data_IF_451621439945
#
_entry.id   IF_451621439945
#
_cell.length_a   1.000
_cell.length_b   1.000
_cell.length_c   1.000
_cell.angle_alpha   90.00
_cell.angle_beta   90.00
_cell.angle_gamma   90.00
#
_symmetry.space_group_name_H-M   'P 1'
#
loop_
_entity.id
_entity.type
_entity.pdbx_description
1 polymer ?
#
# COMPACT_ATOMS: atom_id res chain seq x y z
N UNK A 1 -2.88 46.70 10.67
CA UNK A 1 -4.00 47.06 11.43
C UNK A 1 -5.27 46.11 11.00
N UNK A 2 -5.80 45.61 12.39
CA UNK A 2 -7.25 44.83 12.76
C UNK A 2 -7.20 43.57 13.11
N UNK A 3 -7.15 42.92 13.77
CA UNK A 3 -7.75 42.56 14.80
C UNK A 3 -8.68 40.66 14.49
N UNK A 4 -7.76 40.06 15.37
CA UNK A 4 -8.08 39.65 16.53
C UNK A 4 -9.31 39.66 17.37
N UNK A 5 -10.27 38.87 17.55
CA UNK A 5 -10.81 38.53 18.71
C UNK A 5 -11.97 37.61 18.46
N UNK A 6 -12.19 36.34 19.06
CA UNK A 6 -13.11 35.72 19.59
C UNK A 6 -12.55 34.13 20.19
N UNK A 7 -11.84 34.07 21.48
CA UNK A 7 -12.20 34.07 22.21
C UNK A 7 -13.42 32.88 22.96
N UNK A 8 -13.40 31.69 22.90
CA UNK A 8 -13.59 30.82 24.41
C UNK A 8 -14.90 31.16 24.85
N UNK A 9 -15.56 29.94 24.71
CA UNK A 9 -16.67 29.47 25.40
C UNK A 9 -16.33 28.27 26.50
N UNK A 10 -16.09 28.49 27.65
CA UNK A 10 -16.32 28.45 28.61
C UNK A 10 -17.28 27.72 29.28
N UNK A 11 -16.92 26.36 29.61
CA UNK A 11 -17.57 25.52 31.13
C UNK A 11 -19.04 25.56 31.57
N UNK A 12 -19.06 25.03 31.87
CA UNK A 12 -20.28 25.01 33.41
C UNK A 12 -21.65 23.92 32.85
N UNK A 13 -21.87 22.77 33.30
CA UNK A 13 -23.09 22.48 33.50
C UNK A 13 -22.75 20.97 34.86
N UNK A 14 -22.34 21.81 35.80
CA UNK A 14 -22.57 21.12 36.96
C UNK A 14 -23.81 21.03 37.85
N UNK A 15 -23.87 19.52 37.91
CA UNK A 15 -24.63 18.83 39.17
C UNK A 15 -26.14 19.56 39.13
N UNK A 16 -27.28 18.79 38.99
CA UNK A 16 -28.53 18.44 39.44
C UNK A 16 -28.83 16.88 38.72
N UNK A 17 -28.78 15.59 39.17
CA UNK A 17 -29.14 14.46 39.06
C UNK A 17 -29.14 13.38 40.86
N UNK A 18 -29.50 13.68 42.19
CA UNK A 18 -29.86 13.13 43.13
C UNK A 18 -30.84 12.61 43.14
N UNK A 19 -31.31 11.29 43.02
CA UNK A 19 -32.36 10.83 43.69
C UNK A 19 -33.10 9.57 42.79
N UNK A 20 -32.62 8.63 42.18
CA UNK A 20 -34.06 7.67 42.24
C UNK A 20 -32.97 5.99 42.26
N UNK A 21 -33.25 6.09 43.93
CA UNK A 21 -32.86 4.84 44.59
C UNK A 21 -33.60 4.09 44.00
N UNK A 22 -34.14 3.46 43.02
CA UNK A 22 -35.07 2.30 42.21
C UNK A 22 -33.91 0.90 43.09
N UNK A 23 -34.42 0.66 43.77
CA UNK A 23 -34.55 -1.16 44.30
C UNK A 23 -34.25 -2.30 42.47
N UNK A 24 -32.85 -2.22 42.71
CA UNK A 24 -32.32 -2.88 41.62
C UNK A 24 -32.64 -4.50 42.41
N UNK A 25 -33.79 -4.97 42.55
CA UNK A 25 -33.92 -6.24 41.75
C UNK A 25 -33.25 -7.08 41.50
N UNK A 26 -32.17 -7.94 41.82
CA UNK A 26 -31.53 -8.86 41.82
C UNK A 26 -31.91 -9.84 40.97
N UNK A 27 -32.05 -9.42 39.36
CA UNK A 27 -32.40 -10.65 38.44
C UNK A 27 -31.08 -11.27 38.19
N UNK A 28 -30.91 -13.20 39.44
CA UNK A 28 -30.80 -13.65 38.82
C UNK A 28 -30.19 -13.97 37.36
N UNK A 29 -29.40 -13.68 36.39
CA UNK A 29 -29.55 -14.29 35.55
C UNK A 29 -28.71 -15.50 35.22
N UNK A 30 -29.58 -16.11 35.91
CA UNK A 30 -29.07 -17.69 34.71
C UNK A 30 -28.16 -17.66 33.69
N UNK A 31 -27.06 -17.75 33.68
CA UNK A 31 -26.28 -17.62 32.86
C UNK A 31 -26.97 -18.34 31.92
N UNK A 32 -26.87 -18.06 30.78
CA UNK A 32 -27.50 -18.46 29.44
C UNK A 32 -26.65 -19.82 28.96
N UNK A 33 -27.20 -20.82 28.92
CA UNK A 33 -26.43 -21.96 29.00
C UNK A 33 -25.76 -21.58 27.15
N UNK A 34 -24.19 -21.49 27.45
CA UNK A 34 -23.56 -21.32 26.38
C UNK A 34 -23.63 -22.40 25.31
N UNK A 35 -24.71 -22.30 24.74
CA UNK A 35 -25.18 -23.21 23.14
C UNK A 35 -24.19 -23.28 22.95
N UNK A 36 -23.25 -24.61 22.41
CA UNK A 36 -22.13 -24.83 21.85
C UNK A 36 -22.69 -24.57 20.45
N UNK A 37 -22.83 -23.84 20.06
CA UNK A 37 -23.13 -23.42 18.61
C UNK A 37 -22.41 -24.29 17.51
N UNK A 38 -23.69 -25.03 17.11
CA UNK A 38 -22.94 -26.35 15.90
C UNK A 38 -21.78 -25.44 14.98
N UNK A 39 -20.75 -26.59 15.74
CA UNK A 39 -19.47 -25.77 14.43
C UNK A 39 -19.46 -25.66 13.07
N UNK A 40 -19.85 -25.04 12.34
CA UNK A 40 -20.05 -24.65 11.02
C UNK A 40 -19.32 -26.23 10.15
N UNK A 41 -20.54 -27.00 9.48
CA UNK A 41 -20.10 -27.71 8.81
C UNK A 41 -18.82 -27.59 7.77
N UNK A 42 -17.85 -28.50 8.31
CA UNK A 42 -16.43 -28.46 7.59
C UNK A 42 -16.42 -28.42 5.68
N UNK A 43 -18.22 -28.73 5.16
CA UNK A 43 -17.71 -28.45 3.50
C UNK A 43 -17.93 -26.50 3.73
N UNK A 44 -18.33 -26.24 4.40
CA UNK A 44 -18.39 -24.79 4.45
C UNK A 44 -17.32 -24.18 4.37
N UNK A 45 -16.27 -24.37 5.21
CA UNK A 45 -14.71 -23.81 5.53
C UNK A 45 -14.19 -24.06 4.56
N UNK A 46 -13.94 -25.51 4.11
CA UNK A 46 -12.79 -25.40 3.06
C UNK A 46 -13.54 -24.67 1.70
N UNK A 47 -14.96 -24.35 1.52
CA UNK A 47 -15.70 -23.64 0.14
C UNK A 47 -14.61 -22.29 0.68
N UNK A 48 -14.65 -21.39 1.67
CA UNK A 48 -14.34 -20.17 2.19
C UNK A 48 -13.38 -20.18 2.23
N UNK A 49 -12.22 -21.03 2.24
CA UNK A 49 -10.83 -21.14 2.64
C UNK A 49 -10.24 -20.91 0.83
N UNK A 50 -11.19 -21.80 0.16
CA UNK A 50 -11.28 -21.56 -1.72
C UNK A 50 -11.22 -20.58 -2.28
N UNK A 51 -12.13 -19.88 -1.82
CA UNK A 51 -12.85 -18.17 -2.41
C UNK A 51 -11.65 -17.58 -1.82
N UNK A 52 -11.05 -17.34 -0.22
CA UNK A 52 -10.02 -16.80 0.24
C UNK A 52 -8.79 -17.03 -0.30
N UNK A 53 -8.33 -17.85 -1.54
CA UNK A 53 -6.90 -18.02 -1.92
C UNK A 53 -6.88 -17.11 -3.16
N UNK A 54 -5.25 -16.68 -3.22
CA UNK A 54 -5.12 -15.78 -3.58
C UNK A 54 -5.48 -16.12 -5.46
N UNK A 55 -6.04 -15.63 -6.05
CA UNK A 55 -6.94 -15.98 -7.40
C UNK A 55 -6.56 -14.44 -8.56
N UNK A 56 -6.91 -15.17 -9.26
CA UNK A 56 -7.54 -13.88 -10.72
C UNK A 56 -9.69 -13.62 -10.45
N UNK A 57 -10.15 -12.27 -9.84
CA UNK A 57 -11.37 -12.68 -10.11
C UNK A 57 -11.99 -11.03 -10.65
N UNK A 58 -12.97 -11.75 -11.42
CA UNK A 58 -13.62 -10.18 -11.83
C UNK A 58 -14.25 -9.46 -10.94
N UNK A 59 -13.76 -7.89 -10.60
CA UNK A 59 -14.13 -7.03 -10.28
C UNK A 59 -14.83 -5.96 -10.96
N UNK A 60 -15.49 -5.32 -11.02
CA UNK A 60 -16.02 -3.89 -11.40
C UNK A 60 -14.67 -2.61 -10.87
N UNK A 61 -14.72 -1.83 -12.19
CA UNK A 61 -13.55 -1.05 -12.14
C UNK A 61 -13.87 0.21 -12.45
N UNK A 62 -14.31 1.43 -11.83
CA UNK A 62 -14.69 2.89 -12.58
C UNK A 62 -13.83 3.04 -12.99
N UNK A 63 -14.31 3.74 -14.56
CA UNK A 63 -13.62 3.95 -15.32
C UNK A 63 -12.79 5.64 -15.15
N UNK A 64 -11.22 6.19 -15.19
CA UNK A 64 -11.58 7.73 -14.93
C UNK A 64 -11.73 8.48 -15.71
N UNK A 65 -12.48 9.63 -15.93
CA UNK A 65 -13.29 10.99 -17.21
C UNK A 65 -12.01 11.49 -16.79
N UNK A 66 -11.63 11.26 -18.23
CA UNK A 66 -10.61 12.78 -19.18
C UNK A 66 -10.56 13.49 -18.73
N UNK A 67 -9.71 14.38 -18.61
CA UNK A 67 -9.30 16.22 -18.67
C UNK A 67 -10.10 16.57 -19.96
N UNK A 68 -11.56 17.70 -19.26
CA UNK A 68 -12.21 18.21 -20.50
C UNK A 68 -13.62 17.15 -20.96
N UNK A 69 -13.78 16.26 -20.52
CA UNK A 69 -15.51 15.36 -19.68
C UNK A 69 -15.63 15.76 -18.88
N UNK A 70 -16.96 15.34 -18.76
CA UNK A 70 -18.03 15.23 -17.21
C UNK A 70 -18.26 13.59 -16.99
N UNK A 71 -18.31 13.14 -17.87
CA UNK A 71 -18.71 11.80 -17.75
C UNK A 71 -18.50 10.87 -18.97
N UNK A 72 -18.05 9.58 -18.25
CA UNK A 72 -17.99 8.19 -19.10
C UNK A 72 -18.73 7.53 -19.24
N UNK A 73 -19.31 6.91 -20.40
CA UNK A 73 -20.17 5.93 -20.49
C UNK A 73 -19.58 4.52 -21.19
N UNK A 74 -20.03 3.55 -20.84
CA UNK A 74 -20.13 3.30 -19.62
C UNK A 74 -19.01 3.46 -18.10
N UNK A 75 -19.74 3.91 -17.28
CA UNK A 75 -18.66 4.21 -16.12
C UNK A 75 -18.27 3.10 -15.66
N UNK A 76 -18.36 1.95 -15.20
CA UNK A 76 -17.93 0.90 -14.91
C UNK A 76 -17.74 -0.19 -15.61
N UNK A 77 -16.32 -0.86 -15.63
CA UNK A 77 -16.07 -2.00 -16.80
C UNK A 77 -15.58 -3.36 -15.50
N UNK A 78 -16.19 -4.12 -15.92
CA UNK A 78 -15.55 -5.55 -15.48
C UNK A 78 -14.25 -5.91 -16.12
N UNK A 79 -13.27 -6.16 -14.65
CA UNK A 79 -12.35 -6.33 -15.21
C UNK A 79 -11.52 -7.47 -14.53
N UNK A 80 -10.70 -8.32 -14.76
CA UNK A 80 -10.17 -9.04 -14.08
C UNK A 80 -8.74 -8.73 -12.95
N UNK A 81 -9.18 -8.92 -12.07
CA UNK A 81 -7.57 -8.44 -10.63
C UNK A 81 -7.24 -9.55 -10.01
N UNK A 82 -6.25 -9.36 -9.44
CA UNK A 82 -5.88 -10.41 -8.01
C UNK A 82 -6.58 -10.25 -6.55
N UNK A 83 -7.36 -10.96 -6.14
CA UNK A 83 -7.50 -10.91 -4.69
C UNK A 83 -7.45 -12.16 -4.38
N UNK A 84 -7.66 -12.07 -3.26
CA UNK A 84 -7.38 -13.17 -1.83
C UNK A 84 -6.63 -12.23 -1.06
N UNK A 85 -7.23 -13.00 0.48
CA UNK A 85 -6.73 -13.10 1.90
C UNK A 85 -5.54 -13.76 2.09
N UNK A 86 -5.82 -15.36 1.88
CA UNK A 86 -4.84 -16.58 2.41
C UNK A 86 -3.61 -16.67 1.82
N UNK A 87 -2.56 -15.56 1.74
CA UNK A 87 -1.54 -15.64 1.33
C UNK A 87 -0.59 -16.01 2.76
N UNK A 88 0.30 -17.23 2.70
CA UNK A 88 0.91 -17.69 3.45
C UNK A 88 2.66 -17.71 3.04
N UNK A 89 3.26 -16.62 3.90
CA UNK A 89 3.20 -16.60 5.03
C UNK A 89 2.62 -15.24 5.09
N UNK A 90 1.86 -14.73 6.57
CA UNK A 90 0.86 -13.64 6.10
C UNK A 90 1.43 -11.97 6.13
N UNK A 91 2.91 -12.28 5.76
CA UNK A 91 3.40 -10.67 5.48
C UNK A 91 3.13 -10.95 3.76
N UNK A 92 3.13 -11.93 2.84
CA UNK A 92 2.47 -11.92 1.68
C UNK A 92 1.47 -11.28 1.07
N UNK A 93 1.47 -10.80 0.08
CA UNK A 93 0.20 -10.55 -0.34
C UNK A 93 -0.22 -11.38 -2.00
N UNK A 94 -1.41 -11.23 -1.96
CA UNK A 94 -1.97 -11.45 -3.34
C UNK A 94 -1.67 -10.87 -4.86
N UNK A 95 -0.46 -10.92 -5.28
CA UNK A 95 -0.12 -10.00 -6.82
C UNK A 95 -0.28 -10.46 -8.09
N UNK A 96 -0.68 -9.67 -8.99
CA UNK A 96 -0.28 -10.65 -10.32
C UNK A 96 1.40 -11.40 -10.72
N UNK A 97 1.07 -12.17 -11.61
CA UNK A 97 2.05 -12.10 -11.64
C UNK A 97 2.99 -11.70 -12.94
N UNK A 98 4.47 -11.01 -12.96
CA UNK A 98 4.43 -9.89 -14.21
C UNK A 98 4.61 -10.89 -15.24
N UNK A 99 4.52 -12.06 -15.50
CA UNK A 99 4.95 -12.44 -16.75
C UNK A 99 3.36 -12.58 -17.61
N UNK A 100 2.30 -12.02 -16.75
CA UNK A 100 0.97 -12.83 -17.48
C UNK A 100 -0.14 -11.34 -17.11
N UNK A 101 0.69 -10.43 -16.27
CA UNK A 101 0.13 -8.82 -16.53
C UNK A 101 0.11 -8.17 -17.95
N UNK A 102 -0.88 -7.79 -18.55
CA UNK A 102 -0.86 -6.93 -20.36
C UNK A 102 -1.81 -5.68 -19.76
N UNK A 103 -1.21 -4.84 -19.91
CA UNK A 103 -2.10 -3.18 -20.75
C UNK A 103 -3.17 -3.80 -21.43
N UNK A 104 -4.42 -4.04 -21.28
CA UNK A 104 -5.26 -4.58 -21.95
C UNK A 104 -6.13 -2.93 -22.74
N UNK A 105 -5.24 -2.46 -23.59
CA UNK A 105 -6.02 -1.00 -23.83
C UNK A 105 -7.72 -1.40 -24.82
N UNK A 106 -8.22 -0.70 -24.29
CA UNK A 106 -9.50 -0.63 -24.55
C UNK A 106 -9.86 0.38 -26.10
N UNK A 107 -8.96 -0.58 -26.92
CA UNK A 107 -8.90 -0.02 -28.55
C UNK A 107 -9.35 -1.03 -29.12
N UNK A 108 -9.03 -2.40 -29.25
CA UNK A 108 -9.23 -3.43 -29.62
C UNK A 108 -9.46 -4.45 -29.41
N UNK A 109 -11.04 -4.06 -29.21
CA UNK A 109 -11.49 -5.92 -29.58
C UNK A 109 -10.77 -7.10 -29.51
N UNK A 110 -11.53 -8.45 -28.06
CA UNK A 110 -10.92 -9.52 -28.53
C UNK A 110 -12.59 -9.92 -27.97
N UNK A 111 -13.34 -10.19 -29.23
CA UNK A 111 -14.96 -10.37 -29.58
C UNK A 111 -15.87 -9.64 -28.67
N UNK A 112 -15.37 -8.98 -28.17
CA UNK A 112 -16.83 -7.75 -27.33
C UNK A 112 -15.83 -6.61 -27.47
N UNK A 113 -16.29 -5.89 -27.60
CA UNK A 113 -15.96 -4.12 -27.76
C UNK A 113 -16.73 -3.39 -27.03
N UNK A 114 -16.29 -2.45 -25.88
CA UNK A 114 -16.67 -1.47 -25.61
C UNK A 114 -16.11 -0.42 -25.97
N UNK A 115 -16.37 0.73 -26.96
CA UNK A 115 -15.63 1.90 -26.79
C UNK A 115 -16.54 2.66 -25.97
N UNK A 116 -15.55 3.91 -25.30
CA UNK A 116 -16.31 4.33 -24.35
C UNK A 116 -17.16 5.63 -24.99
N UNK A 117 -17.84 6.19 -24.71
CA UNK A 117 -18.42 7.12 -25.12
C UNK A 117 -17.78 8.50 -23.43
N UNK A 118 -17.65 9.14 -24.16
CA UNK A 118 -17.30 10.62 -22.97
C UNK A 118 -18.27 11.76 -23.88
N UNK A 119 -18.77 12.64 -22.75
CA UNK A 119 -19.28 13.90 -23.01
C UNK A 119 -19.18 15.15 -22.34
N UNK A 120 -18.61 16.35 -22.92
CA UNK A 120 -18.06 17.49 -22.63
C UNK A 120 -18.67 17.93 -21.81
N UNK A 121 -18.30 19.39 -20.98
CA UNK A 121 -18.97 20.10 -20.27
C UNK A 121 -19.37 21.68 -21.16
N UNK A 122 -20.93 21.45 -21.27
CA UNK A 122 -21.43 22.56 -22.28
C UNK A 122 -21.48 22.47 -23.57
N UNK A 123 -21.17 20.68 -24.01
CA UNK A 123 -21.53 21.19 -25.34
C UNK A 123 -21.93 19.54 -25.76
N UNK A 124 -23.11 19.75 -26.61
CA UNK A 124 -23.20 17.92 -27.88
C UNK A 124 -22.40 17.02 -27.97
N UNK A 125 -21.16 17.60 -27.80
CA UNK A 125 -19.80 16.88 -28.50
C UNK A 125 -19.80 15.38 -27.59
N UNK A 126 -20.07 14.52 -28.15
CA UNK A 126 -19.94 13.23 -27.95
C UNK A 126 -18.33 12.68 -28.50
N UNK A 127 -17.58 12.01 -28.10
CA UNK A 127 -16.44 11.01 -28.54
C UNK A 127 -16.36 9.55 -28.60
N UNK A 128 -15.73 9.08 -29.18
CA UNK A 128 -15.29 7.53 -28.32
C UNK A 128 -13.68 7.99 -28.01
N UNK A 129 -13.42 7.68 -26.93
CA UNK A 129 -12.23 7.31 -26.39
C UNK A 129 -11.82 6.01 -26.44
N UNK A 130 -10.77 5.66 -26.35
CA UNK A 130 -9.71 4.76 -26.11
C UNK A 130 -9.44 4.77 -24.56
N UNK A 131 -9.81 3.95 -23.46
CA UNK A 131 -8.86 3.78 -22.40
C UNK A 131 -8.44 2.40 -22.00
N UNK A 132 -7.03 2.49 -21.44
CA UNK A 132 -6.47 1.72 -21.16
C UNK A 132 -6.23 0.91 -19.76
N UNK A 133 -7.07 -0.32 -20.14
CA UNK A 133 -7.10 -1.02 -18.31
C UNK A 133 -5.77 -1.90 -18.20
N UNK A 134 -5.71 -2.05 -16.74
CA UNK A 134 -4.67 -3.33 -16.61
C UNK A 134 -5.41 -4.52 -16.04
N UNK A 135 -5.12 -5.79 -16.57
CA UNK A 135 -6.06 -7.04 -16.42
C UNK A 135 -4.71 -7.76 -15.94
N UNK A 136 -5.40 -8.79 -15.16
CA UNK A 136 -4.36 -9.84 -14.31
C UNK A 136 -4.77 -11.14 -14.72
N UNK A 137 -4.27 -11.84 -15.54
CA UNK A 137 -4.26 -13.35 -15.90
C UNK A 137 -3.84 -14.46 -15.08
N UNK A 138 -2.86 -14.20 -14.04
CA UNK A 138 -2.34 -14.82 -13.55
C UNK A 138 -2.16 -14.36 -11.49
N UNK A 139 -2.31 -14.92 -11.04
CA UNK A 139 -1.73 -14.71 -9.15
C UNK A 139 -1.36 -15.32 -8.56
N UNK A 140 -0.47 -14.79 -7.91
CA UNK A 140 0.22 -15.54 -6.45
C UNK A 140 0.59 -14.39 -5.63
N UNK A 141 1.08 -15.44 -4.29
CA UNK A 141 1.65 -14.48 -3.10
C UNK A 141 3.24 -14.02 -3.68
N UNK A 142 3.05 -13.37 -3.44
CA UNK A 142 4.65 -12.72 -2.89
C UNK A 142 4.34 -11.31 -2.06
N UNK A 143 5.43 -10.26 -2.39
CA UNK A 143 5.76 -9.32 -1.15
C UNK A 143 5.83 -8.45 -2.46
N UNK A 144 4.49 -6.74 -2.39
CA UNK A 144 4.70 -5.75 -3.55
C UNK A 144 5.71 -4.84 -3.30
N UNK A 145 6.66 -4.77 -2.51
CA UNK A 145 7.70 -3.68 -2.15
C UNK A 145 8.84 -3.44 -3.50
N UNK A 146 8.79 -2.22 -3.97
CA UNK A 146 10.13 -2.11 -5.13
C UNK A 146 11.34 -1.57 -3.56
N UNK A 147 12.10 -2.45 -3.59
CA UNK A 147 13.37 -1.56 -2.60
C UNK A 147 14.60 -0.50 -3.27
N UNK A 148 13.92 0.52 -2.36
CA UNK A 148 15.09 1.80 -3.19
C UNK A 148 16.61 1.11 -2.80
N UNK A 149 17.80 1.84 -3.59
CA UNK A 149 19.02 1.83 -4.37
C UNK A 149 19.45 1.11 -2.75
N UNK A 150 20.37 -0.05 -3.62
CA UNK A 150 20.92 -0.73 -2.52
C UNK A 150 20.69 -1.39 -1.44
N UNK A 151 19.16 -1.88 -1.35
CA UNK A 151 18.46 -2.68 -0.61
C UNK A 151 18.16 -3.73 -1.76
N UNK A 152 17.94 -4.98 -1.12
CA UNK A 152 17.23 -5.77 -1.51
C UNK A 152 16.06 -6.35 -0.97
N UNK A 153 15.07 -7.06 -1.67
CA UNK A 153 13.99 -7.28 -1.02
C UNK A 153 14.13 -8.70 -0.36
N UNK A 154 14.29 -9.17 1.16
CA UNK A 154 13.76 -10.06 1.94
C UNK A 154 12.09 -10.85 1.55
N UNK A 155 12.54 -11.75 0.30
CA UNK A 155 11.15 -12.29 0.45
C UNK A 155 10.45 -13.22 2.01
N UNK A 156 11.26 -13.53 2.54
CA UNK A 156 10.36 -14.38 3.91
C UNK A 156 10.00 -13.10 5.07
N UNK A 157 10.49 -12.14 4.87
CA UNK A 157 9.73 -11.05 5.50
C UNK A 157 9.26 -9.85 5.15
N UNK A 158 9.01 -9.81 3.77
CA UNK A 158 8.29 -8.79 2.79
C UNK A 158 9.16 -7.49 3.66
N UNK A 159 10.39 -7.20 4.00
CA UNK A 159 11.16 -6.24 3.88
C UNK A 159 12.32 -6.03 2.97
N UNK A 160 12.38 -4.67 3.34
CA UNK A 160 13.46 -4.31 2.33
C UNK A 160 15.10 -4.09 2.86
N UNK A 161 16.56 -4.78 3.00
CA UNK A 161 17.51 -5.12 3.50
C UNK A 161 18.66 -4.60 3.29
N UNK A 162 19.57 -3.79 3.33
CA UNK A 162 21.05 -3.64 2.65
C UNK A 162 21.58 -4.70 2.29
N UNK A 163 22.03 -4.69 0.77
CA UNK A 163 22.61 -5.52 0.26
C UNK A 163 23.80 -6.07 1.06
N UNK A 164 24.07 -7.63 1.33
CA UNK A 164 24.88 -7.57 2.01
C UNK A 164 26.10 -7.50 1.21
N UNK A 165 26.12 -8.01 -0.07
CA UNK A 165 27.40 -8.07 -0.98
C UNK A 165 27.95 -6.79 -0.77
N UNK A 166 27.36 -5.72 -1.45
CA UNK A 166 27.71 -3.70 -0.84
C UNK A 166 28.62 -3.58 0.07
N UNK A 167 27.97 -4.38 1.46
CA UNK A 167 28.66 -4.56 2.78
C UNK A 167 29.63 -5.09 2.95
N UNK A 168 30.22 -6.40 1.93
CA UNK A 168 31.76 -6.22 2.12
C UNK A 168 32.07 -6.16 1.12
N UNK A 169 31.77 -5.29 -0.04
CA UNK A 169 32.53 -4.40 -0.90
C UNK A 169 33.27 -3.01 -0.48
N UNK A 170 32.24 -2.92 0.80
CA UNK A 170 32.40 -1.55 1.63
C UNK A 170 33.96 -1.52 2.19
N UNK A 171 33.83 -2.52 3.49
CA UNK A 171 34.56 -2.97 4.04
C UNK A 171 35.85 -3.50 3.42
N UNK A 172 35.95 -4.11 2.34
CA UNK A 172 37.33 -4.49 1.64
C UNK A 172 38.07 -3.11 1.05
N UNK A 173 37.20 -2.41 0.82
CA UNK A 173 37.96 -0.64 0.77
C UNK A 173 37.90 0.32 1.72
N UNK A 174 38.20 -0.39 3.18
CA UNK A 174 38.19 0.17 4.83
C UNK A 174 37.32 1.32 4.48
N UNK A 175 36.02 1.72 4.36
CA UNK A 175 35.07 2.04 4.54
C UNK A 175 33.87 1.60 5.74
N UNK A 176 33.65 2.24 5.87
CA UNK A 176 31.77 2.26 7.49
C UNK A 176 30.69 1.86 6.54
N UNK A 177 30.14 0.72 6.53
CA UNK A 177 28.63 0.46 5.86
C UNK A 177 27.96 1.33 7.20
N UNK A 178 27.17 2.11 6.34
CA UNK A 178 25.90 2.59 7.31
C UNK A 178 24.22 1.77 6.27
N UNK A 179 23.97 1.43 7.70
CA UNK A 179 22.88 0.18 7.70
C UNK A 179 21.47 0.79 7.81
N UNK A 180 21.60 2.19 7.59
CA UNK A 180 20.59 3.01 8.20
C UNK A 180 20.41 3.95 6.41
N UNK A 181 21.41 4.14 5.54
CA UNK A 181 21.45 4.43 4.15
C UNK A 181 21.31 3.11 3.35
N UNK A 182 22.45 2.34 3.39
CA UNK A 182 22.66 1.36 2.91
C UNK A 182 23.77 1.94 2.05
N UNK A 183 24.59 2.51 2.15
CA UNK A 183 25.42 3.26 1.42
C UNK A 183 27.20 3.06 2.35
N UNK A 184 28.44 3.09 1.74
CA UNK A 184 29.39 3.31 1.78
C UNK A 184 29.93 4.64 2.55
N UNK A 185 30.29 5.11 4.00
CA UNK A 185 30.73 6.53 4.45
C UNK A 185 32.21 6.19 4.72
N UNK A 186 32.80 7.08 4.44
CA UNK A 186 34.09 7.46 4.84
C UNK A 186 33.93 7.59 6.54
N UNK A 187 35.08 6.89 7.49
CA UNK A 187 34.92 7.01 8.87
C UNK A 187 34.79 8.54 8.69
N UNK A 188 34.18 9.08 9.62
CA UNK A 188 34.03 11.04 9.64
C UNK A 188 35.11 10.83 11.00
N UNK A 189 35.93 11.07 10.15
CA UNK A 189 37.47 11.62 11.09
C UNK A 189 36.78 12.77 11.33
N UNK A 190 36.05 12.98 13.03
CA UNK A 190 35.82 14.42 13.45
C UNK A 190 37.06 15.10 13.49
N UNK A 191 38.35 14.89 13.25
CA UNK A 191 39.80 15.39 13.41
C UNK A 191 40.36 15.43 12.44
N UNK A 192 40.01 15.26 10.97
CA UNK A 192 41.19 15.46 10.02
C UNK A 192 41.40 16.66 9.60
N UNK A 193 41.93 17.65 10.53
CA UNK A 193 42.65 18.84 9.97
C UNK A 193 43.23 18.58 8.80
N UNK A 194 42.48 19.01 7.91
CA UNK A 194 43.68 19.06 6.33
C UNK A 194 44.53 20.79 6.67
N UNK A 195 46.03 20.42 6.25
CA UNK A 195 46.47 21.58 6.35
C UNK A 195 46.76 22.26 4.96
N UNK A 196 46.96 23.60 5.14
CA UNK A 196 46.68 24.21 4.01
C UNK A 196 47.48 23.74 2.45
N UNK A 197 46.49 23.32 1.58
CA UNK A 197 46.84 22.45 0.14
C UNK A 197 46.12 21.53 0.41
N UNK A 198 45.81 20.67 1.30
CA UNK A 198 45.13 19.79 1.20
C UNK A 198 43.74 19.26 1.27
N UNK A 199 43.54 18.40 0.26
CA UNK A 199 41.21 17.91 0.06
C UNK A 199 41.33 17.31 0.54
N UNK A 200 40.22 16.27 0.59
CA UNK A 200 39.51 15.40 1.54
C UNK A 200 38.91 14.95 0.23
N UNK A 201 39.56 13.52 -0.25
CA UNK A 201 38.60 13.31 -1.52
C UNK A 201 37.91 11.58 -0.73
N UNK A 202 36.73 12.09 -1.45
CA UNK A 202 35.57 11.45 -0.27
C UNK A 202 35.60 9.83 -1.41
N UNK A 203 35.44 10.05 -2.57
CA UNK A 203 35.91 8.37 -3.66
C UNK A 203 36.79 7.55 -2.69
N UNK A 204 38.06 8.45 -1.93
CA UNK A 204 39.18 7.32 -1.89
C UNK A 204 39.25 7.49 0.00
N UNK A 205 38.61 8.00 0.96
CA UNK A 205 38.66 7.84 2.15
C UNK A 205 39.96 8.60 2.75
N UNK A 206 40.20 9.20 1.98
CA UNK A 206 42.07 10.39 1.41
C UNK A 206 42.10 11.54 1.51
N UNK A 207 42.87 11.73 2.38
CA UNK A 207 43.41 13.87 1.60
C UNK A 207 44.29 13.55 0.74
N UNK A 208 44.38 14.18 0.06
CA UNK A 208 45.31 14.33 -1.18
C UNK A 208 45.76 15.89 -1.22
N UNK A 209 46.91 16.15 -1.64
CA UNK A 209 47.89 17.94 -1.79
C UNK A 209 46.91 18.42 -3.29
N UNK A 210 46.54 18.93 -3.31
CA UNK A 210 46.16 19.91 -4.25
C UNK A 210 46.63 20.32 -5.58
#
# INVERSE_FOLDING_TARGET
MRRQVLLLYLTVASAAFLWEATTARRQRHTPAKLQRDACTDHSTVKELIMKARCRAVEQPLKLPVPKGFDTVHPAVVLVTRCEGMTCHPRVHSCLPIHSYSYNRTISKIIQHSSTVMVYAHYGNLRKCLEITVEEHRGCQCGCKRECPNNQILNEAACECECDPRLQEVCEARSRLWDTSTCECVCPVFQEVQCSSGEVFINELCRVRES
#
